data_IF_741687143365
#
_entry.id   IF_741687143365
#
_cell.length_a   1.000
_cell.length_b   1.000
_cell.length_c   1.000
_cell.angle_alpha   90.00
_cell.angle_beta   90.00
_cell.angle_gamma   90.00
#
_symmetry.space_group_name_H-M   'P 1'
#
loop_
_entity.id
_entity.type
_entity.pdbx_description
1 polymer ?
#
# COMPACT_ATOMS: atom_id res chain seq x y z
N UNK A 1 -18.68 -2.61 8.11
CA UNK A 1 -18.88 -2.67 6.21
C UNK A 1 -20.43 -3.24 6.08
N UNK A 2 -20.91 -2.65 4.69
CA UNK A 2 -21.69 -3.17 4.50
C UNK A 2 -21.54 -4.92 4.34
N UNK A 3 -23.16 -5.64 4.32
CA UNK A 3 -23.23 -7.40 4.14
C UNK A 3 -22.66 -7.77 2.84
N UNK A 4 -21.45 -8.39 2.74
CA UNK A 4 -21.11 -9.18 1.18
C UNK A 4 -22.18 -10.47 0.92
N UNK A 5 -22.65 -10.53 -0.65
CA UNK A 5 -23.60 -11.14 -0.34
C UNK A 5 -22.86 -12.77 -1.63
N UNK A 6 -23.44 -13.84 -1.92
CA UNK A 6 -22.17 -14.64 -2.58
C UNK A 6 -22.17 -14.18 -3.96
N UNK A 7 -20.91 -14.89 -4.31
CA UNK A 7 -20.49 -14.38 -5.67
C UNK A 7 -19.95 -12.52 -5.74
N UNK A 8 -20.27 -12.41 -4.46
CA UNK A 8 -19.53 -10.45 -4.44
C UNK A 8 -18.33 -10.23 -3.73
N UNK A 9 -17.46 -9.74 -4.42
CA UNK A 9 -16.49 -9.20 -3.98
C UNK A 9 -16.27 -7.72 -3.28
N UNK A 10 -16.30 -7.13 -2.27
CA UNK A 10 -15.88 -6.48 -1.54
C UNK A 10 -14.63 -6.03 -1.02
N UNK A 11 -14.43 -4.64 -2.00
CA UNK A 11 -12.99 -4.36 -2.13
C UNK A 11 -13.22 -3.46 -0.77
N UNK A 12 -13.09 -3.15 0.35
CA UNK A 12 -13.02 -2.27 1.19
C UNK A 12 -11.60 -1.40 1.08
N UNK A 13 -11.75 -0.40 0.47
CA UNK A 13 -10.70 0.73 0.38
C UNK A 13 -10.18 0.89 1.80
N UNK A 14 -9.05 0.38 2.06
CA UNK A 14 -8.44 0.25 3.41
C UNK A 14 -8.31 1.91 4.08
N UNK A 15 -8.94 2.35 4.72
CA UNK A 15 -8.84 3.65 5.06
C UNK A 15 -6.98 3.68 6.28
N UNK A 16 -6.37 3.71 4.87
CA UNK A 16 -4.93 3.52 5.57
C UNK A 16 -4.81 2.50 7.08
N UNK A 17 -5.44 1.13 7.14
CA UNK A 17 -5.25 0.43 7.96
C UNK A 17 -4.44 0.28 8.10
N UNK A 18 -2.49 0.06 9.05
CA UNK A 18 -1.37 -0.34 9.01
C UNK A 18 -0.91 0.61 8.16
N UNK A 19 -0.53 1.80 8.19
CA UNK A 19 0.65 2.93 8.10
C UNK A 19 1.51 2.68 9.65
N UNK A 20 1.43 1.69 10.07
CA UNK A 20 2.59 1.15 10.91
C UNK A 20 3.93 1.52 11.15
N UNK A 21 4.65 1.69 11.87
CA UNK A 21 5.92 1.82 11.65
C UNK A 21 6.47 0.40 10.80
N UNK A 22 6.12 -0.44 11.07
CA UNK A 22 6.56 -1.93 10.54
C UNK A 22 6.50 -1.98 9.28
N UNK A 23 5.34 -0.90 9.12
CA UNK A 23 4.72 -1.17 7.24
C UNK A 23 5.82 -1.17 6.14
N UNK A 24 6.94 -0.22 6.46
CA UNK A 24 7.68 -0.54 5.63
C UNK A 24 8.59 -1.52 5.44
N UNK A 25 9.11 -2.04 6.50
CA UNK A 25 9.84 -3.26 7.08
C UNK A 25 8.82 -4.26 6.88
N UNK A 26 7.91 -4.53 6.17
CA UNK A 26 6.98 -5.58 6.05
C UNK A 26 6.88 -5.43 4.51
N UNK A 27 7.01 -4.55 3.55
CA UNK A 27 7.13 -4.15 2.44
C UNK A 27 8.36 -4.83 1.81
N UNK A 28 8.94 -4.54 2.43
CA UNK A 28 10.71 -5.00 2.37
C UNK A 28 10.67 -6.46 2.90
N UNK A 29 9.99 -7.07 3.62
CA UNK A 29 10.22 -8.44 4.15
C UNK A 29 9.77 -8.79 3.36
N UNK A 30 8.21 -8.59 2.70
CA UNK A 30 7.64 -9.63 1.43
C UNK A 30 8.29 -9.46 0.00
N UNK A 31 8.52 -8.45 0.37
CA UNK A 31 10.14 -8.27 -1.54
C UNK A 31 10.91 -7.20 -1.05
N UNK A 32 11.91 -7.64 -0.39
CA UNK A 32 13.28 -6.30 -0.28
C UNK A 32 13.73 -5.70 -1.68
N UNK A 33 13.20 -5.64 -2.67
CA UNK A 33 13.43 -4.92 -4.03
C UNK A 33 12.18 -4.35 -4.18
N UNK A 34 10.90 -4.44 -3.35
CA UNK A 34 9.58 -3.69 -3.76
C UNK A 34 9.57 -2.10 -3.45
N UNK A 35 9.97 -1.36 -4.00
CA UNK A 35 10.05 0.05 -4.43
C UNK A 35 8.88 0.51 -5.14
N UNK A 36 8.23 1.59 -4.72
CA UNK A 36 6.97 2.27 -5.52
C UNK A 36 6.90 2.05 -6.67
N UNK A 37 8.53 2.57 -7.63
CA UNK A 37 8.83 2.27 -8.87
C UNK A 37 8.39 0.89 -9.29
N UNK A 38 8.69 -0.67 -8.77
CA UNK A 38 7.76 -1.66 -8.97
C UNK A 38 6.83 -2.12 -8.90
N UNK A 39 6.03 -1.55 -7.91
CA UNK A 39 4.37 -1.33 -8.18
C UNK A 39 4.08 -0.62 -9.90
N UNK A 40 4.18 0.51 -10.18
CA UNK A 40 3.93 1.20 -11.21
C UNK A 40 5.00 0.51 -12.21
N UNK A 41 6.01 -0.23 -12.22
CA UNK A 41 6.17 -0.84 -13.54
C UNK A 41 5.30 -2.45 -13.78
N UNK A 42 4.61 -2.73 -12.76
CA UNK A 42 3.90 -3.94 -12.94
C UNK A 42 2.53 -3.32 -13.48
N UNK A 43 2.20 -2.48 -13.17
CA UNK A 43 1.42 -1.55 -13.50
C UNK A 43 1.25 -0.92 -14.99
N UNK A 44 2.30 -0.77 -15.40
CA UNK A 44 2.56 -0.19 -17.05
C UNK A 44 2.35 -1.75 -17.50
N UNK A 45 3.13 -2.30 -17.11
CA UNK A 45 3.12 -3.52 -18.18
C UNK A 45 1.49 -4.49 -18.20
N UNK A 46 1.04 -4.46 -16.85
CA UNK A 46 -0.63 -4.69 -16.92
C UNK A 46 -1.14 -4.33 -18.04
N UNK A 47 -1.01 -2.81 -18.69
CA UNK A 47 -1.90 -1.97 -19.41
C UNK A 47 -0.99 -2.19 -20.56
N UNK A 48 -0.27 -2.83 -20.64
CA UNK A 48 0.84 -2.69 -21.80
C UNK A 48 1.52 -1.51 -22.41
N UNK A 49 1.67 -0.72 -21.39
CA UNK A 49 2.27 0.28 -21.46
C UNK A 49 3.70 0.75 -21.62
N UNK A 50 4.60 1.19 -22.53
CA UNK A 50 5.80 1.75 -22.33
C UNK A 50 5.91 1.84 -20.77
N UNK A 51 7.45 1.16 -19.97
CA UNK A 51 7.97 1.58 -18.73
C UNK A 51 8.39 3.08 -18.92
N UNK A 52 7.97 4.19 -18.72
CA UNK A 52 8.45 5.37 -18.92
C UNK A 52 8.18 5.89 -16.94
N UNK A 53 7.53 5.14 -16.44
CA UNK A 53 7.58 5.98 -15.05
C UNK A 53 9.01 5.33 -14.42
N UNK A 54 10.48 6.09 -13.47
CA UNK A 54 11.11 5.49 -12.71
C UNK A 54 11.29 6.30 -11.84
N UNK A 55 12.35 6.16 -11.30
CA UNK A 55 12.40 6.12 -9.14
C UNK A 55 12.84 8.10 -9.79
N UNK A 56 13.01 8.64 -10.55
CA UNK A 56 13.21 10.22 -10.94
C UNK A 56 12.10 11.00 -10.82
N UNK A 57 11.38 10.37 -10.82
CA UNK A 57 9.74 11.19 -10.94
C UNK A 57 9.35 11.28 -9.61
N UNK A 58 9.83 10.22 -8.38
CA UNK A 58 9.36 10.66 -6.99
C UNK A 58 10.58 10.94 -6.07
N UNK A 59 10.35 11.27 -5.54
CA UNK A 59 11.41 11.76 -4.06
C UNK A 59 10.74 11.68 -2.92
N UNK A 60 11.69 11.36 -1.49
CA UNK A 60 10.88 11.07 -0.42
C UNK A 60 10.64 12.77 0.32
N UNK A 61 9.53 12.45 0.39
CA UNK A 61 9.14 14.52 1.71
C UNK A 61 9.18 13.40 2.77
N UNK A 62 10.34 13.93 3.98
CA UNK A 62 10.81 13.36 5.23
C UNK A 62 9.59 13.96 6.11
N UNK A 63 9.47 15.41 6.00
CA UNK A 63 8.41 15.75 6.80
C UNK A 63 7.29 15.50 6.47
N UNK A 64 6.75 14.78 5.50
CA UNK A 64 5.32 14.04 4.78
C UNK A 64 5.41 12.53 5.54
N UNK A 65 6.81 11.96 5.20
CA UNK A 65 6.84 10.41 5.76
C UNK A 65 6.59 9.71 4.53
N UNK A 66 6.40 10.51 3.22
CA UNK A 66 5.86 9.64 2.16
C UNK A 66 6.80 10.37 0.58
N UNK A 67 7.04 9.33 0.02
CA UNK A 67 7.21 9.59 -1.47
C UNK A 67 6.10 10.31 -2.48
N UNK A 68 6.20 11.82 -2.65
CA UNK A 68 5.83 12.68 -3.90
C UNK A 68 6.39 12.78 -5.34
N UNK A 69 5.26 13.25 -5.84
CA UNK A 69 6.12 13.31 -7.37
C UNK A 69 6.46 14.21 -7.71
N UNK A 70 7.52 14.19 -8.47
CA UNK A 70 8.34 15.27 -9.51
C UNK A 70 7.61 15.84 -9.90
N UNK A 71 7.03 16.68 -10.75
CA UNK A 71 6.60 17.10 -11.85
C UNK A 71 7.92 17.81 -12.98
N UNK A 72 7.65 17.04 -14.35
CA UNK A 72 8.20 17.52 -15.68
C UNK A 72 8.94 18.92 -15.31
N UNK A 73 10.65 18.99 -16.09
CA UNK A 73 11.12 20.11 -15.65
C UNK A 73 10.33 21.28 -16.88
N UNK A 74 10.29 22.40 -16.09
CA UNK A 74 8.83 23.58 -16.72
C UNK A 74 7.84 24.13 -16.29
N UNK A 75 7.27 23.07 -14.84
CA UNK A 75 5.73 23.61 -14.02
C UNK A 75 6.46 23.56 -12.81
N UNK A 76 6.09 24.66 -11.95
CA UNK A 76 6.52 24.87 -10.73
C UNK A 76 5.78 24.11 -9.44
N UNK A 77 7.14 23.77 -8.86
CA UNK A 77 6.77 23.00 -7.73
C UNK A 77 5.93 21.38 -7.58
N UNK A 78 6.67 20.49 -6.24
CA UNK A 78 6.36 19.03 -6.70
C UNK A 78 5.29 18.80 -5.99
N UNK A 79 4.75 17.81 -6.09
CA UNK A 79 3.25 17.98 -6.06
C UNK A 79 3.13 16.37 -4.95
N UNK A 80 2.75 16.65 -3.78
CA UNK A 80 2.45 15.70 -2.62
C UNK A 80 1.20 15.38 -2.23
N UNK A 81 0.83 14.56 -1.65
CA UNK A 81 -0.76 13.91 -1.59
C UNK A 81 -1.06 15.25 -0.13
N UNK A 82 -2.39 15.11 -0.30
CA UNK A 82 -2.60 16.07 0.35
C UNK A 82 -3.13 15.77 1.98
N UNK A 83 -3.28 16.54 2.51
CA UNK A 83 -3.82 16.18 4.36
C UNK A 83 -4.52 15.50 4.73
N UNK A 84 -5.35 14.80 3.42
CA UNK A 84 -6.02 13.34 4.04
C UNK A 84 -5.53 11.91 4.18
N UNK A 85 -4.76 12.42 3.33
CA UNK A 85 -3.37 10.87 2.61
C UNK A 85 -2.02 10.84 4.05
N UNK A 86 -2.14 9.69 4.81
CA UNK A 86 -1.15 9.64 5.23
C UNK A 86 -1.29 10.53 6.95
N UNK A 87 -2.44 9.80 7.42
CA UNK A 87 -2.70 10.45 8.72
C UNK A 87 -2.20 9.58 9.60
N UNK A 88 -2.17 10.30 11.18
CA UNK A 88 -1.37 10.15 12.18
C UNK A 88 -2.53 9.04 12.55
N UNK A 89 -2.27 7.43 12.88
CA UNK A 89 -2.93 6.58 13.61
C UNK A 89 -3.20 7.11 14.76
N UNK A 90 -4.44 6.28 15.47
CA UNK A 90 -4.61 6.05 17.15
C UNK A 90 -3.65 4.83 17.41
N UNK A 91 -3.47 5.27 18.74
CA UNK A 91 -2.48 3.83 19.66
C UNK A 91 -3.75 2.86 19.61
N UNK A 92 -3.51 1.80 19.37
CA UNK A 92 -4.52 0.65 19.92
C UNK A 92 -3.62 -0.14 20.48
N UNK A 93 -4.54 -0.73 21.46
CA UNK A 93 -3.93 -1.67 22.84
C UNK A 93 -3.49 -2.79 21.54
N UNK A 94 -1.84 -3.77 21.81
CA UNK A 94 -1.88 -4.55 21.31
C UNK A 94 -2.27 -5.77 21.15
N UNK A 95 -2.97 -6.24 22.27
CA UNK A 95 -4.40 -7.26 22.49
C UNK A 95 -5.35 -7.02 21.42
N UNK A 96 -5.57 -5.87 20.75
CA UNK A 96 -6.50 -5.26 19.97
C UNK A 96 -6.50 -5.50 18.80
N UNK A 97 -4.93 -5.40 18.37
CA UNK A 97 -4.31 -5.33 17.13
C UNK A 97 -4.08 -6.86 16.55
N UNK A 98 -4.00 -7.77 17.97
CA UNK A 98 -3.34 -9.42 17.68
C UNK A 98 -4.63 -10.10 17.17
N UNK A 99 -6.26 -9.81 18.08
CA UNK A 99 -7.40 -9.95 17.74
C UNK A 99 -7.64 -9.67 16.36
N UNK A 100 -7.53 -8.54 15.89
CA UNK A 100 -7.89 -8.67 14.54
C UNK A 100 -6.63 -9.22 13.55
N UNK A 101 -5.64 -9.19 13.84
CA UNK A 101 -5.16 -10.12 12.66
C UNK A 101 -5.33 -11.37 12.88
N UNK A 102 -6.07 -12.29 14.23
CA UNK A 102 -6.34 -13.44 14.10
C UNK A 102 -7.50 -13.61 13.24
N UNK A 103 -8.58 -12.27 13.09
CA UNK A 103 -9.85 -12.68 12.80
C UNK A 103 -9.62 -12.38 11.36
N UNK A 104 -8.54 -11.30 10.72
CA UNK A 104 -8.21 -11.78 9.19
C UNK A 104 -7.43 -12.26 8.62
N UNK A 105 -6.42 -13.46 9.32
CA UNK A 105 -5.86 -14.64 8.73
C UNK A 105 -6.42 -15.57 7.61
N UNK A 106 -7.18 -16.45 8.18
CA UNK A 106 -7.86 -17.13 7.79
C UNK A 106 -8.23 -16.32 6.02
N UNK A 107 -9.07 -15.03 5.81
CA UNK A 107 -9.64 -14.26 4.99
C UNK A 107 -8.15 -14.04 3.92
N UNK A 108 -6.93 -13.29 4.62
CA UNK A 108 -5.96 -13.07 4.35
C UNK A 108 -5.53 -14.49 3.51
N UNK A 109 -5.42 -15.45 3.35
CA UNK A 109 -4.87 -16.83 2.68
C UNK A 109 -5.85 -17.16 1.91
N UNK A 110 -7.03 -17.48 1.93
CA UNK A 110 -8.09 -17.08 0.82
C UNK A 110 -8.10 -16.07 -0.14
N UNK A 111 -7.36 -14.57 0.03
CA UNK A 111 -6.94 -13.60 -0.79
C UNK A 111 -5.61 -14.08 -1.63
N UNK A 112 -4.76 -14.68 -1.23
CA UNK A 112 -3.43 -14.80 -1.17
C UNK A 112 -3.63 -16.29 -2.41
N UNK A 113 -4.84 -17.27 -1.95
CA UNK A 113 -5.12 -18.25 -2.98
C UNK A 113 -5.54 -17.88 -4.31
N UNK A 114 -6.54 -16.42 -4.13
CA UNK A 114 -7.37 -16.28 -5.21
C UNK A 114 -6.35 -15.24 -5.78
N UNK A 115 -5.27 -14.70 -5.89
CA UNK A 115 -4.38 -13.71 -6.34
C UNK A 115 -3.25 -14.80 -6.65
N UNK A 116 -3.16 -15.70 -6.25
CA UNK A 116 -1.62 -16.21 -6.30
C UNK A 116 -0.35 -15.22 -6.12
N UNK A 117 -0.92 -14.61 -4.93
CA UNK A 117 0.41 -13.35 -4.44
C UNK A 117 0.11 -13.72 -3.35
N UNK A 118 1.35 -13.88 -2.39
CA UNK A 118 1.27 -13.75 -0.97
C UNK A 118 1.76 -12.25 -0.25
N UNK A 119 1.12 -11.60 0.36
CA UNK A 119 1.27 -9.81 0.39
C UNK A 119 2.25 -9.63 2.15
N UNK A 120 2.14 -10.75 2.70
CA UNK A 120 2.91 -10.92 4.06
C UNK A 120 2.24 -10.00 5.30
N UNK A 121 1.02 -9.83 5.25
CA UNK A 121 0.31 -9.53 6.09
C UNK A 121 0.23 -9.88 7.34
N UNK A 122 0.41 -11.37 7.48
CA UNK A 122 0.00 -12.47 8.77
C UNK A 122 1.35 -12.49 9.39
N UNK A 123 2.46 -12.26 8.94
CA UNK A 123 4.04 -12.24 9.79
C UNK A 123 4.22 -11.22 10.77
#
# INVERSE_FOLDING_TARGET
>A
MPKTLEGQITMEKTPSYFVTREAPARISAMSRDTKLIVVLGRVQDFLGLKRIITDKHFYFNQTKGFPCLKKAEGSSKPHCLGKTKGRTHPNIHPEVVQRLRDFYRPFNMKFYQMTGQIFGWDD
#
